data_IF_309480979862
#
_entry.id   IF_309480979862
#
_cell.length_a   1.000
_cell.length_b   1.000
_cell.length_c   1.000
_cell.angle_alpha   90.00
_cell.angle_beta   90.00
_cell.angle_gamma   90.00
#
_symmetry.space_group_name_H-M   'P 1'
#
loop_
_entity.id
_entity.type
_entity.pdbx_description
1 polymer ?
#
# COMPACT_ATOMS: atom_id res chain seq x y z
N UNK A 1 -26.65 20.18 33.71
CA UNK A 1 -26.49 18.61 33.30
C UNK A 1 -26.97 18.12 34.69
N UNK A 2 -27.05 18.56 35.94
CA UNK A 2 -27.30 17.82 37.22
C UNK A 2 -29.11 17.82 37.49
N UNK A 3 -29.67 18.71 36.67
CA UNK A 3 -30.93 18.51 36.89
C UNK A 3 -32.00 17.49 36.27
N UNK A 4 -31.28 16.91 35.32
CA UNK A 4 -32.01 16.11 34.51
C UNK A 4 -32.45 14.85 34.76
N UNK A 5 -31.68 13.93 35.49
CA UNK A 5 -31.28 13.12 36.46
C UNK A 5 -31.87 12.92 37.66
N UNK A 6 -32.79 14.06 38.36
CA UNK A 6 -33.05 14.25 39.82
C UNK A 6 -34.65 13.39 39.71
N UNK A 7 -35.53 13.58 38.59
CA UNK A 7 -36.52 12.84 38.49
C UNK A 7 -36.87 12.04 37.80
N UNK A 8 -35.98 11.39 37.30
CA UNK A 8 -35.17 9.48 36.56
C UNK A 8 -35.25 9.09 37.33
N UNK A 9 -36.28 7.95 37.76
CA UNK A 9 -36.14 7.06 38.88
C UNK A 9 -35.76 5.72 38.35
N UNK A 10 -34.75 4.78 37.90
CA UNK A 10 -34.38 3.70 37.15
C UNK A 10 -35.63 2.97 37.78
N UNK A 11 -35.86 2.22 38.93
CA UNK A 11 -36.36 1.41 39.47
C UNK A 11 -37.56 1.52 39.45
N UNK A 12 -38.40 3.04 38.99
CA UNK A 12 -39.50 3.39 38.35
C UNK A 12 -39.87 3.05 36.70
N UNK A 13 -38.91 3.32 36.28
CA UNK A 13 -39.08 3.10 34.69
C UNK A 13 -39.04 2.03 34.45
N UNK A 14 -38.32 0.45 35.01
CA UNK A 14 -38.23 -0.51 35.26
C UNK A 14 -39.81 -1.33 35.64
N UNK A 15 -40.12 -0.93 36.73
CA UNK A 15 -41.79 -1.20 37.30
C UNK A 15 -42.81 -0.64 36.09
N UNK A 16 -42.59 0.41 35.17
CA UNK A 16 -43.14 0.84 34.51
C UNK A 16 -43.20 0.02 33.68
N UNK A 17 -42.43 -0.28 32.87
CA UNK A 17 -41.86 -1.12 31.56
C UNK A 17 -42.84 -2.52 31.53
N UNK A 18 -42.02 -3.04 32.94
CA UNK A 18 -42.71 -4.28 33.59
C UNK A 18 -44.45 -4.62 33.32
N UNK A 19 -45.12 -3.40 33.59
CA UNK A 19 -46.12 -2.89 33.80
C UNK A 19 -46.78 -2.88 32.63
N UNK A 20 -46.44 -2.40 31.44
CA UNK A 20 -46.90 -2.02 30.01
C UNK A 20 -46.57 -3.43 29.48
N UNK A 21 -45.56 -4.32 29.64
CA UNK A 21 -45.16 -5.36 28.72
C UNK A 21 -46.24 -6.39 29.64
N UNK A 22 -46.72 -6.60 30.50
CA UNK A 22 -47.32 -7.40 31.40
C UNK A 22 -49.43 -7.26 31.38
N UNK A 23 -49.69 -6.13 30.55
CA UNK A 23 -50.78 -5.82 30.70
C UNK A 23 -51.61 -6.34 29.67
N UNK A 24 -52.58 -6.64 29.47
CA UNK A 24 -53.48 -7.53 29.20
C UNK A 24 -53.55 -6.82 27.29
N UNK A 25 -53.55 -7.56 26.18
CA UNK A 25 -53.80 -6.28 25.25
C UNK A 25 -53.75 -7.74 24.16
N UNK A 26 -54.72 -7.34 23.19
CA UNK A 26 -55.36 -8.21 21.82
C UNK A 26 -53.76 -8.73 21.14
N UNK A 27 -52.98 -7.22 20.88
CA UNK A 27 -52.03 -7.45 20.08
C UNK A 27 -50.45 -8.00 20.79
N UNK A 28 -50.25 -8.43 21.55
CA UNK A 28 -49.18 -9.09 22.46
C UNK A 28 -48.68 -10.17 21.97
N UNK A 29 -49.08 -11.00 21.65
CA UNK A 29 -48.47 -12.13 20.79
C UNK A 29 -48.25 -12.06 19.24
N UNK A 30 -48.94 -11.24 18.53
CA UNK A 30 -48.75 -10.87 17.20
C UNK A 30 -47.56 -9.74 16.93
N UNK A 31 -47.85 -8.80 18.02
CA UNK A 31 -46.52 -8.05 18.17
C UNK A 31 -45.37 -7.99 18.23
N UNK A 32 -45.45 -9.48 19.49
CA UNK A 32 -43.97 -9.85 19.80
C UNK A 32 -43.27 -10.74 18.77
N UNK A 33 -44.21 -11.66 17.66
CA UNK A 33 -44.18 -12.26 16.92
C UNK A 33 -43.25 -11.65 15.86
N UNK A 34 -43.90 -10.38 15.47
CA UNK A 34 -43.42 -9.30 14.49
C UNK A 34 -41.88 -8.55 15.06
N UNK A 35 -41.64 -8.79 16.06
CA UNK A 35 -40.75 -8.06 16.87
C UNK A 35 -39.43 -9.11 16.62
N UNK A 36 -39.48 -10.22 17.03
CA UNK A 36 -39.07 -11.35 16.87
C UNK A 36 -38.46 -11.32 15.40
N UNK A 37 -39.44 -11.39 14.80
CA UNK A 37 -38.93 -11.37 13.19
C UNK A 37 -38.05 -10.58 12.74
N UNK A 38 -38.65 -9.28 12.62
CA UNK A 38 -37.80 -8.26 12.33
C UNK A 38 -36.52 -8.40 13.15
N UNK A 39 -35.82 -8.46 14.19
CA UNK A 39 -34.97 -8.58 14.93
C UNK A 39 -34.37 -9.86 14.52
N UNK A 40 -34.75 -11.03 14.35
CA UNK A 40 -34.24 -12.36 14.14
C UNK A 40 -33.75 -12.09 12.50
N UNK A 41 -34.19 -11.86 11.72
CA UNK A 41 -33.84 -11.58 10.16
C UNK A 41 -33.23 -10.74 10.27
N UNK A 42 -32.72 -9.79 10.97
CA UNK A 42 -31.33 -8.89 10.57
C UNK A 42 -30.00 -9.54 11.14
N UNK A 43 -30.66 -10.23 12.31
CA UNK A 43 -29.30 -11.38 12.62
C UNK A 43 -28.83 -12.16 11.93
N UNK A 44 -30.14 -12.78 11.21
CA UNK A 44 -30.21 -13.87 10.16
C UNK A 44 -29.57 -13.76 9.30
N UNK A 45 -29.02 -12.67 8.60
CA UNK A 45 -28.43 -11.85 7.54
C UNK A 45 -27.31 -11.71 8.18
N UNK A 46 -26.86 -11.31 8.95
CA UNK A 46 -25.60 -10.58 9.30
C UNK A 46 -24.64 -11.97 9.61
N UNK A 47 -25.33 -12.99 10.24
CA UNK A 47 -24.49 -14.41 10.79
C UNK A 47 -24.13 -15.03 9.33
N UNK A 48 -24.48 -15.22 8.15
CA UNK A 48 -24.45 -15.36 7.20
C UNK A 48 -23.18 -14.45 6.07
N UNK A 49 -23.13 -13.59 6.88
CA UNK A 49 -22.33 -12.76 6.21
C UNK A 49 -20.52 -13.24 6.46
N UNK A 50 -20.36 -13.61 5.89
CA UNK A 50 -18.68 -14.21 6.16
C UNK A 50 -17.99 -12.67 5.75
N UNK A 51 -17.03 -12.15 6.63
CA UNK A 51 -16.01 -11.06 6.05
C UNK A 51 -15.14 -12.27 5.28
N UNK A 52 -15.00 -11.42 3.72
CA UNK A 52 -13.97 -12.15 3.41
C UNK A 52 -12.62 -11.70 3.79
N UNK A 53 -11.97 -12.43 4.56
CA UNK A 53 -11.02 -12.11 5.01
C UNK A 53 -9.71 -11.69 3.75
N UNK A 54 -8.69 -10.97 4.07
CA UNK A 54 -7.59 -10.52 2.90
C UNK A 54 -7.21 -12.02 2.77
N UNK A 55 -6.86 -12.36 1.32
CA UNK A 55 -6.25 -13.35 1.43
C UNK A 55 -4.84 -13.43 1.85
N UNK A 56 -4.76 -14.72 2.69
CA UNK A 56 -3.25 -14.65 3.52
C UNK A 56 -2.54 -14.35 2.51
N UNK A 57 -1.37 -13.41 2.95
CA UNK A 57 -0.38 -13.38 2.42
C UNK A 57 0.60 -14.11 1.90
N UNK A 58 0.85 -14.80 0.02
CA UNK A 58 1.60 -15.27 -0.05
C UNK A 58 2.54 -15.71 0.60
N UNK A 59 3.02 -17.17 0.92
CA UNK A 59 4.04 -17.87 1.56
C UNK A 59 5.14 -17.43 0.33
N UNK A 60 5.93 -16.37 0.52
CA UNK A 60 7.36 -16.34 -0.22
C UNK A 60 7.82 -17.48 0.30
N UNK A 61 8.23 -18.17 -0.45
CA UNK A 61 9.31 -19.54 -0.77
C UNK A 61 10.48 -19.00 -1.19
N UNK A 62 11.56 -18.90 -0.65
CA UNK A 62 13.11 -18.60 -1.23
C UNK A 62 13.43 -19.95 -1.83
N UNK A 63 13.73 -20.01 -2.70
CA UNK A 63 14.99 -20.89 -3.43
C UNK A 63 16.35 -20.56 -3.93
N UNK A 64 16.82 -20.96 -3.61
CA UNK A 64 18.15 -20.66 -4.07
C UNK A 64 18.31 -20.93 -5.07
N UNK A 65 18.34 -20.13 -6.47
CA UNK A 65 18.09 -21.11 -8.10
C UNK A 65 20.23 -21.04 -8.27
N UNK A 66 20.88 -20.86 -7.48
CA UNK A 66 22.41 -20.51 -7.82
C UNK A 66 22.72 -21.76 -7.12
N UNK A 67 23.95 -22.09 -8.33
CA UNK A 67 24.76 -23.40 -7.53
C UNK A 67 25.88 -22.74 -6.36
N UNK A 68 25.61 -23.75 -5.70
CA UNK A 68 26.19 -23.97 -3.99
C UNK A 68 27.97 -24.08 -4.98
N UNK A 69 28.33 -24.53 -5.60
CA UNK A 69 30.00 -24.57 -6.40
C UNK A 69 30.05 -23.18 -6.82
N UNK A 70 29.27 -22.32 -6.92
CA UNK A 70 29.61 -21.21 -8.19
C UNK A 70 30.89 -20.32 -7.65
N UNK A 71 32.03 -19.98 -8.53
CA UNK A 71 32.99 -19.29 -7.92
C UNK A 71 32.54 -17.69 -7.76
N UNK A 72 33.29 -16.88 -6.59
CA UNK A 72 33.12 -15.59 -6.46
C UNK A 72 32.85 -14.80 -7.72
N UNK A 73 34.07 -14.84 -8.41
CA UNK A 73 34.63 -14.47 -10.20
C UNK A 73 33.47 -14.38 -11.09
N UNK A 74 32.57 -15.47 -11.23
CA UNK A 74 31.57 -15.83 -11.86
C UNK A 74 30.53 -15.04 -11.23
N UNK A 75 30.27 -15.01 -10.07
CA UNK A 75 29.23 -14.36 -9.15
C UNK A 75 29.14 -12.79 -9.79
N UNK A 76 30.62 -11.84 -9.46
CA UNK A 76 30.72 -10.89 -9.97
C UNK A 76 30.50 -10.37 -11.57
N UNK A 77 30.93 -11.14 -12.16
CA UNK A 77 30.65 -11.46 -13.78
C UNK A 77 29.48 -11.52 -14.42
N UNK A 78 28.38 -12.42 -13.86
CA UNK A 78 26.91 -12.53 -14.12
C UNK A 78 26.04 -11.07 -13.26
N UNK A 79 26.67 -10.80 -11.98
CA UNK A 79 26.13 -9.50 -11.68
C UNK A 79 26.31 -8.25 -12.81
N UNK A 80 27.66 -7.90 -13.16
CA UNK A 80 28.01 -6.84 -14.20
C UNK A 80 27.18 -7.06 -15.48
N UNK A 81 26.87 -8.18 -16.13
CA UNK A 81 26.30 -8.61 -17.18
C UNK A 81 24.35 -8.63 -17.27
N UNK A 82 24.26 -8.86 -15.62
CA UNK A 82 22.31 -8.72 -15.36
C UNK A 82 22.68 -7.08 -15.33
N UNK A 83 23.64 -6.49 -15.08
CA UNK A 83 23.09 -4.46 -14.28
C UNK A 83 23.14 -4.22 -15.50
N UNK A 84 23.94 -4.57 -16.23
CA UNK A 84 24.40 -4.08 -18.20
C UNK A 84 23.02 -4.36 -19.13
N UNK A 85 22.33 -5.52 -18.19
CA UNK A 85 21.48 -5.79 -19.18
C UNK A 85 20.14 -4.96 -18.92
N UNK A 86 19.78 -5.24 -17.27
CA UNK A 86 18.80 -3.85 -16.39
C UNK A 86 19.26 -2.29 -16.96
N UNK A 87 20.44 -2.14 -17.12
CA UNK A 87 20.04 -0.59 -17.16
C UNK A 87 19.98 -0.34 -18.86
N UNK A 88 19.86 -1.25 -19.77
CA UNK A 88 19.82 -1.10 -20.83
C UNK A 88 18.15 -0.81 -21.32
N UNK A 89 17.73 -2.09 -20.71
CA UNK A 89 15.96 -1.88 -20.72
C UNK A 89 15.74 -0.98 -19.93
N UNK A 90 16.17 -0.23 -18.89
CA UNK A 90 15.35 1.27 -18.41
C UNK A 90 15.96 2.10 -19.20
N UNK A 91 16.96 1.77 -20.16
CA UNK A 91 17.49 2.91 -20.72
C UNK A 91 16.08 3.05 -22.58
N UNK A 92 15.68 1.74 -22.73
CA UNK A 92 14.84 1.83 -23.71
C UNK A 92 13.63 2.11 -22.97
N UNK A 93 12.76 1.77 -21.79
CA UNK A 93 11.73 2.52 -21.33
C UNK A 93 11.63 3.42 -20.80
N UNK A 94 12.77 4.15 -20.82
CA UNK A 94 12.39 5.81 -20.52
C UNK A 94 12.79 6.53 -22.35
N UNK A 95 12.99 5.99 -23.46
CA UNK A 95 13.02 6.16 -24.55
C UNK A 95 11.40 6.46 -24.65
N UNK A 96 10.91 5.11 -24.73
CA UNK A 96 9.56 4.76 -24.98
C UNK A 96 8.41 5.90 -23.68
N UNK A 97 9.03 6.12 -22.68
CA UNK A 97 8.50 6.94 -21.70
C UNK A 97 8.36 8.47 -22.28
N UNK A 98 9.40 8.70 -23.07
CA UNK A 98 9.80 10.81 -23.66
C UNK A 98 8.77 10.40 -24.53
N UNK A 99 8.71 9.06 -25.67
CA UNK A 99 7.74 9.22 -26.64
C UNK A 99 6.06 9.32 -26.48
N UNK A 100 5.90 8.60 -25.57
CA UNK A 100 4.59 8.67 -25.23
C UNK A 100 3.96 9.94 -24.38
N UNK A 101 5.54 10.75 -24.00
CA UNK A 101 5.06 12.43 -23.08
C UNK A 101 4.88 13.48 -24.75
N UNK A 102 5.80 13.18 -25.55
CA UNK A 102 6.14 13.95 -26.76
C UNK A 102 4.23 13.38 -27.40
N UNK A 103 3.84 12.41 -27.77
CA UNK A 103 2.57 12.32 -28.32
C UNK A 103 1.85 12.74 -27.48
N UNK A 104 1.31 12.45 -26.17
CA UNK A 104 0.31 13.51 -24.68
C UNK A 104 0.47 14.95 -25.06
N UNK A 105 1.98 15.61 -25.12
CA UNK A 105 2.27 16.80 -25.27
C UNK A 105 1.60 17.74 -26.71
N UNK A 106 1.58 16.81 -27.93
CA UNK A 106 1.20 17.12 -29.20
C UNK A 106 -0.40 17.52 -29.30
N UNK A 107 -1.20 16.12 -28.25
CA UNK A 107 -2.61 15.70 -28.48
C UNK A 107 -3.20 17.11 -27.47
N UNK A 108 -2.40 17.37 -26.26
CA UNK A 108 -2.80 18.93 -25.49
C UNK A 108 -3.02 20.05 -25.84
N UNK A 109 -1.58 20.79 -27.11
CA UNK A 109 -1.32 21.36 -27.77
C UNK A 109 -2.54 21.49 -28.82
N UNK A 110 -3.19 20.38 -29.55
CA UNK A 110 -3.99 20.43 -30.32
C UNK A 110 -5.44 20.42 -29.58
N UNK A 111 -5.62 20.73 -28.13
CA UNK A 111 -6.74 20.57 -27.29
C UNK A 111 -6.72 22.64 -26.79
N UNK A 112 -5.68 22.70 -26.93
CA UNK A 112 -5.58 24.57 -26.52
C UNK A 112 -4.92 24.51 -25.14
N UNK A 113 -4.05 23.29 -24.42
CA UNK A 113 -3.34 23.65 -23.67
C UNK A 113 -2.25 23.67 -23.71
N UNK A 114 -1.49 24.17 -22.71
CA UNK A 114 -0.07 25.03 -22.83
C UNK A 114 0.92 23.74 -22.29
N UNK A 115 1.26 23.12 -22.96
CA UNK A 115 1.61 21.85 -22.76
C UNK A 115 3.23 22.02 -22.72
N UNK A 116 4.10 23.24 -23.17
CA UNK A 116 5.06 24.04 -23.45
C UNK A 116 5.94 24.30 -21.51
N UNK A 117 4.70 24.94 -20.99
CA UNK A 117 5.42 25.48 -19.27
C UNK A 117 4.96 23.86 -19.03
N UNK A 118 3.67 23.14 -19.22
CA UNK A 118 3.73 21.55 -18.00
C UNK A 118 5.02 20.96 -18.58
N UNK A 119 5.41 20.62 -19.49
CA UNK A 119 6.47 19.82 -20.18
C UNK A 119 7.69 20.57 -19.48
N UNK A 120 7.85 21.82 -19.48
CA UNK A 120 9.30 22.27 -18.21
C UNK A 120 9.23 21.59 -16.88
N UNK A 121 8.13 22.13 -16.42
CA UNK A 121 7.84 22.41 -15.19
C UNK A 121 8.14 20.69 -14.49
N UNK A 122 7.06 19.02 -15.48
CA UNK A 122 7.58 18.68 -15.06
C UNK A 122 8.94 17.65 -15.39
N UNK A 123 9.74 18.61 -16.13
CA UNK A 123 11.36 18.02 -16.29
C UNK A 123 11.77 18.41 -15.26
N UNK A 124 11.47 19.57 -14.62
CA UNK A 124 11.86 20.34 -12.97
C UNK A 124 11.96 19.35 -12.02
N UNK A 125 10.78 18.77 -11.90
CA UNK A 125 10.23 18.07 -10.92
C UNK A 125 10.68 16.93 -11.12
N UNK A 126 11.12 16.01 -12.06
CA UNK A 126 11.47 14.77 -12.75
C UNK A 126 13.41 14.73 -11.90
N UNK A 127 13.90 15.84 -12.48
CA UNK A 127 15.17 16.04 -11.87
C UNK A 127 15.34 16.33 -10.51
N UNK A 128 14.41 17.10 -9.67
CA UNK A 128 14.13 17.56 -8.33
C UNK A 128 14.12 16.16 -7.44
N UNK A 129 13.52 15.00 -7.92
CA UNK A 129 13.15 13.69 -7.45
C UNK A 129 14.25 12.88 -7.89
N UNK A 130 15.01 12.98 -8.82
CA UNK A 130 16.49 12.24 -9.20
C UNK A 130 16.74 12.71 -8.20
N UNK A 131 17.41 13.88 -7.93
CA UNK A 131 18.38 14.54 -6.76
C UNK A 131 17.92 14.46 -5.46
N UNK A 132 17.14 13.77 -5.40
CA UNK A 132 15.93 13.93 -4.14
C UNK A 132 16.52 12.06 -3.63
N UNK A 133 16.67 11.59 -4.59
CA UNK A 133 16.33 10.05 -4.69
C UNK A 133 17.80 9.71 -4.69
N UNK A 134 18.68 10.42 -5.11
CA UNK A 134 20.43 10.27 -5.18
C UNK A 134 20.42 10.73 -4.20
N UNK A 135 20.16 11.91 -2.86
CA UNK A 135 20.83 11.75 -1.94
C UNK A 135 20.11 11.41 -0.75
N UNK A 136 19.09 10.38 -1.07
CA UNK A 136 18.58 9.78 0.03
C UNK A 136 19.53 8.28 -0.04
N UNK A 137 19.57 8.14 -1.10
CA UNK A 137 20.53 6.63 -1.39
C UNK A 137 22.23 6.80 -1.15
N UNK A 138 22.40 7.78 -1.19
CA UNK A 138 23.98 8.38 -0.37
C UNK A 138 23.81 8.57 1.21
N UNK A 139 22.65 8.96 1.78
CA UNK A 139 22.43 9.31 2.84
C UNK A 139 21.79 7.40 3.31
N UNK A 140 21.67 6.55 2.77
CA UNK A 140 21.98 5.08 3.38
C UNK A 140 23.21 4.81 2.88
N UNK A 141 23.86 4.41 2.52
CA UNK A 141 25.12 4.44 2.05
C UNK A 141 26.15 4.98 3.47
N UNK A 142 25.69 6.39 3.77
CA UNK A 142 26.45 7.05 4.68
C UNK A 142 26.51 6.29 5.83
N UNK A 143 25.36 6.15 5.93
CA UNK A 143 24.87 5.55 6.87
C UNK A 143 24.96 3.74 8.07
N UNK A 144 24.95 3.07 6.52
CA UNK A 144 25.06 1.62 6.19
C UNK A 144 26.52 1.61 6.15
N UNK A 145 27.58 1.70 5.65
CA UNK A 145 28.50 1.76 5.42
C UNK A 145 29.53 1.58 5.89
N UNK A 146 30.36 1.04 6.32
CA UNK A 146 31.76 0.89 7.57
C UNK A 146 32.57 2.36 7.25
N UNK A 147 33.19 3.09 8.11
CA UNK A 147 34.00 3.93 7.35
C UNK A 147 35.57 3.67 7.18
N UNK A 148 35.59 3.75 5.97
CA UNK A 148 36.95 3.74 5.27
C UNK A 148 36.23 2.72 3.79
N UNK A 149 35.19 1.83 4.02
CA UNK A 149 34.53 0.94 3.26
C UNK A 149 34.74 1.05 1.85
N UNK A 150 34.61 1.25 0.89
CA UNK A 150 34.29 1.74 -0.26
C UNK A 150 32.85 0.93 -0.42
N UNK A 151 31.70 1.29 -1.30
CA UNK A 151 30.97 0.50 -2.02
C UNK A 151 31.12 0.50 -3.70
N UNK A 152 30.49 -1.21 -3.59
CA UNK A 152 31.61 -1.53 -4.51
C UNK A 152 30.85 -1.31 -5.89
N UNK A 153 30.90 -0.37 -6.24
CA UNK A 153 30.08 0.24 -7.29
C UNK A 153 30.80 0.23 -8.64
N UNK A 154 32.13 -0.49 -8.78
CA UNK A 154 32.39 -0.94 -9.81
C UNK A 154 32.77 -2.28 -10.08
N UNK A 155 32.99 -3.10 -10.90
CA UNK A 155 33.74 -4.09 -10.87
C UNK A 155 34.72 -4.61 -10.85
N UNK A 156 35.72 -3.70 -11.65
CA UNK A 156 36.68 -3.48 -11.67
C UNK A 156 37.61 -3.37 -10.50
N UNK A 157 37.22 -3.35 -9.19
CA UNK A 157 38.08 -2.97 -8.17
C UNK A 157 38.34 -4.54 -7.13
N UNK A 158 37.25 -5.64 -7.45
CA UNK A 158 37.87 -6.67 -7.08
C UNK A 158 39.47 -7.24 -7.23
N UNK A 159 39.68 -6.91 -8.07
CA UNK A 159 40.61 -7.72 -9.30
C UNK A 159 42.02 -6.79 -8.29
N UNK A 160 41.77 -6.10 -7.62
CA UNK A 160 42.51 -5.11 -7.49
C UNK A 160 43.30 -5.55 -5.55
N UNK A 161 42.75 -6.22 -4.97
CA UNK A 161 42.57 -6.05 -3.46
C UNK A 161 43.75 -7.56 -3.33
N UNK A 162 44.29 -8.26 -3.91
CA UNK A 162 44.80 -9.19 -4.11
C UNK A 162 46.52 -8.94 -5.02
N UNK A 163 47.11 -7.94 -4.69
CA UNK A 163 48.46 -8.28 -4.94
C UNK A 163 49.22 -7.19 -3.90
#
# INVERSE_FOLDING_TARGET
>A
MKGFFRNVSPRRAVLDLWQVLGAPSEFRWPALALAAMVTGSIFWIMIHQEGRALPPPPKIIYFESWRADRSDKDIIAGNIEAARKAKAEAAEEERRAEDIRQMYKAVGAATGLDTNTMYKQGNVERDAEAKAQAAHDKALLDRFLEKGTKPVVDPQAAASAEN
#
